data_IF_534414461610
#
_entry.id   IF_534414461610
#
_cell.length_a   1.000
_cell.length_b   1.000
_cell.length_c   1.000
_cell.angle_alpha   90.00
_cell.angle_beta   90.00
_cell.angle_gamma   90.00
#
_symmetry.space_group_name_H-M   'P 1'
#
loop_
_entity.id
_entity.type
_entity.pdbx_description
1 polymer ?
#
# COMPACT_ATOMS: atom_id res chain seq x y z
N UNK A 1 44.91 24.19 16.29
CA UNK A 1 43.02 24.60 16.18
C UNK A 1 42.45 24.08 15.08
N UNK A 2 42.03 22.88 14.73
CA UNK A 2 41.10 22.91 13.36
C UNK A 2 39.44 23.43 14.00
N UNK A 3 38.95 24.24 13.69
CA UNK A 3 37.68 25.02 13.43
C UNK A 3 36.81 23.24 13.04
N UNK A 4 36.14 22.60 13.63
CA UNK A 4 35.71 21.55 13.16
C UNK A 4 34.06 22.62 12.48
N UNK A 5 34.16 22.18 11.53
CA UNK A 5 33.04 22.98 10.55
C UNK A 5 31.42 21.89 11.02
N UNK A 6 30.81 22.70 12.21
CA UNK A 6 29.93 22.56 12.92
C UNK A 6 28.99 22.80 11.70
N UNK A 7 28.78 23.05 10.86
CA UNK A 7 28.26 23.30 9.30
C UNK A 7 27.94 22.17 8.57
N UNK A 8 29.31 21.24 8.77
CA UNK A 8 29.43 19.84 7.96
C UNK A 8 28.70 18.45 8.43
N UNK A 9 29.03 18.36 10.12
CA UNK A 9 28.30 17.80 10.94
C UNK A 9 26.65 18.07 11.11
N UNK A 10 26.07 19.30 10.99
CA UNK A 10 24.12 19.13 11.12
C UNK A 10 24.04 18.77 9.52
N UNK A 11 24.31 19.05 8.34
CA UNK A 11 24.24 18.86 7.28
C UNK A 11 24.02 16.80 6.71
N UNK A 12 25.42 16.55 7.75
CA UNK A 12 25.56 14.78 7.60
C UNK A 12 24.34 14.53 8.46
N UNK A 13 24.26 14.94 9.74
CA UNK A 13 23.06 14.10 10.17
C UNK A 13 21.84 14.92 9.52
N UNK A 14 21.26 15.44 9.16
CA UNK A 14 20.01 16.09 8.56
C UNK A 14 19.51 15.22 6.91
N UNK A 15 21.01 14.04 6.51
CA UNK A 15 21.04 13.15 5.63
C UNK A 15 20.63 11.99 6.34
N UNK A 16 21.08 12.01 7.70
CA UNK A 16 21.29 10.57 8.29
C UNK A 16 19.42 10.31 8.95
N UNK A 17 19.08 11.41 9.53
CA UNK A 17 17.54 11.03 9.73
C UNK A 17 16.41 10.82 8.83
N UNK A 18 16.75 11.30 7.60
CA UNK A 18 16.00 10.82 6.59
C UNK A 18 15.82 9.39 5.62
N UNK A 19 16.63 8.56 6.70
CA UNK A 19 16.64 7.35 5.90
C UNK A 19 16.49 6.17 7.55
N UNK A 20 15.81 6.70 7.82
CA UNK A 20 15.49 5.18 9.19
C UNK A 20 13.77 5.34 9.42
N UNK A 21 12.93 6.02 8.61
CA UNK A 21 11.73 5.56 8.65
C UNK A 21 10.63 5.67 7.63
N UNK A 22 11.16 4.83 6.47
CA UNK A 22 10.67 4.32 5.90
C UNK A 22 8.98 3.13 6.95
N UNK A 23 8.23 3.34 7.63
CA UNK A 23 7.91 2.65 8.41
C UNK A 23 7.53 0.98 8.25
N UNK A 24 8.43 -0.17 8.15
CA UNK A 24 8.80 -1.33 7.92
C UNK A 24 7.29 -1.75 8.69
N UNK A 25 5.88 -2.08 8.00
CA UNK A 25 5.11 -2.34 8.34
C UNK A 25 5.00 -3.47 9.02
N UNK A 26 5.81 -3.93 10.28
CA UNK A 26 6.67 -5.34 10.91
C UNK A 26 5.51 -5.89 11.97
N UNK A 27 4.17 -5.15 11.85
CA UNK A 27 2.90 -5.47 12.26
C UNK A 27 1.55 -5.94 10.75
N UNK A 28 1.11 -7.11 11.70
CA UNK A 28 0.07 -7.63 10.71
C UNK A 28 -0.96 -7.03 10.29
N UNK A 29 -0.86 -5.86 11.60
CA UNK A 29 -1.78 -4.57 11.78
C UNK A 29 -2.01 -3.20 10.83
N UNK A 30 -0.50 -2.91 10.80
CA UNK A 30 -0.01 -1.88 10.28
C UNK A 30 -0.16 -2.63 8.79
N UNK A 31 0.23 -3.39 8.47
CA UNK A 31 0.01 -3.75 7.07
C UNK A 31 -1.70 -3.76 6.22
N UNK A 32 -2.14 -3.88 7.44
CA UNK A 32 -3.71 -3.73 7.02
C UNK A 32 -3.94 -2.67 7.02
N UNK A 33 -3.59 -2.23 7.49
CA UNK A 33 -4.23 -0.61 7.66
C UNK A 33 -3.39 0.26 6.46
N UNK A 34 -1.98 -0.44 6.04
CA UNK A 34 -1.47 0.39 4.60
C UNK A 34 -2.24 -0.47 3.71
N UNK A 35 -2.95 -1.70 3.44
CA UNK A 35 -3.70 -2.23 2.71
C UNK A 35 -5.53 -1.04 2.12
N UNK A 36 -5.63 -0.68 3.53
CA UNK A 36 -6.99 0.08 3.35
C UNK A 36 -6.77 1.57 2.58
N UNK A 37 -5.52 1.70 3.15
CA UNK A 37 -5.07 3.45 1.87
C UNK A 37 -4.72 3.04 0.84
N UNK A 38 -4.18 2.02 0.45
CA UNK A 38 -3.87 1.44 -0.93
C UNK A 38 -4.87 1.18 -1.67
N UNK A 39 -6.62 0.61 -0.77
CA UNK A 39 -7.39 0.52 -1.59
C UNK A 39 -8.12 1.47 -2.09
N UNK A 40 -8.12 2.96 -0.96
CA UNK A 40 -8.52 3.84 -1.14
C UNK A 40 -8.41 5.09 -2.39
N UNK A 41 -6.41 4.72 -2.56
CA UNK A 41 -5.42 5.46 -3.28
C UNK A 41 -5.68 4.66 -4.65
N UNK A 42 -6.40 3.37 -4.80
CA UNK A 42 -6.64 3.23 -6.35
C UNK A 42 -8.16 3.37 -6.68
N UNK A 43 -8.91 3.20 -5.61
CA UNK A 43 -10.47 3.18 -6.02
C UNK A 43 -10.37 4.89 -6.15
N UNK A 44 -9.35 6.27 -5.71
CA UNK A 44 -9.56 7.64 -6.39
C UNK A 44 -8.89 7.66 -8.02
N UNK A 45 -8.07 7.00 -8.17
CA UNK A 45 -7.23 6.27 -9.11
C UNK A 45 -8.35 5.89 -10.45
N UNK A 46 -8.56 4.64 -10.36
CA UNK A 46 -9.49 4.30 -10.93
C UNK A 46 -10.57 5.12 -11.17
N UNK A 47 -11.70 6.11 -10.54
CA UNK A 47 -11.99 7.19 -10.84
C UNK A 47 -11.63 8.24 -11.76
N UNK A 48 -10.49 8.94 -11.25
CA UNK A 48 -10.09 9.95 -12.61
C UNK A 48 -9.56 9.08 -13.59
N UNK A 49 -8.94 7.79 -13.84
CA UNK A 49 -9.16 6.90 -14.87
C UNK A 49 -10.23 7.02 -15.85
N UNK A 50 -10.94 6.80 -15.23
CA UNK A 50 -12.90 6.75 -15.93
C UNK A 50 -13.36 7.69 -16.48
N UNK A 51 -13.05 9.29 -15.56
CA UNK A 51 -13.31 10.42 -15.92
C UNK A 51 -12.36 10.97 -16.89
N UNK A 52 -10.98 10.90 -17.05
CA UNK A 52 -10.56 10.96 -18.45
C UNK A 52 -10.48 9.98 -19.17
N UNK A 53 -11.68 9.01 -19.32
CA UNK A 53 -11.68 8.37 -20.58
C UNK A 53 -10.85 6.90 -20.66
N UNK A 54 -9.65 6.87 -20.08
CA UNK A 54 -8.13 5.97 -19.65
C UNK A 54 -8.52 4.40 -19.80
N UNK A 55 -9.54 4.43 -18.66
CA UNK A 55 -10.55 2.85 -18.58
C UNK A 55 -12.20 3.26 -19.05
N UNK A 56 -12.27 1.51 -19.56
CA UNK A 56 -14.09 1.89 -20.06
C UNK A 56 -14.69 1.52 -18.34
N UNK A 57 -15.82 1.48 -18.60
CA UNK A 57 -16.76 1.01 -17.55
C UNK A 57 -16.73 -0.01 -17.10
N UNK A 58 -16.47 -0.90 -18.17
CA UNK A 58 -16.39 -2.66 -17.39
C UNK A 58 -15.20 -2.81 -16.97
N UNK A 59 -13.99 -2.01 -17.28
CA UNK A 59 -12.43 -2.46 -16.46
C UNK A 59 -12.97 -1.72 -15.27
N UNK A 60 -13.71 -0.27 -14.86
CA UNK A 60 -13.76 0.10 -13.83
C UNK A 60 -15.04 -0.25 -12.85
N UNK A 61 -15.80 -1.19 -13.34
CA UNK A 61 -16.69 -2.53 -12.53
C UNK A 61 -15.78 -3.22 -11.79
N UNK A 62 -14.91 -3.92 -12.94
CA UNK A 62 -13.77 -4.81 -12.10
C UNK A 62 -12.97 -4.70 -11.34
N UNK A 63 -12.69 -3.67 -11.58
CA UNK A 63 -11.32 -3.21 -10.87
C UNK A 63 -12.09 -2.58 -9.05
N UNK A 64 -13.17 -2.42 -9.12
CA UNK A 64 -14.06 -2.32 -8.01
C UNK A 64 -14.48 -3.70 -7.16
N UNK A 65 -14.20 -4.54 -8.08
CA UNK A 65 -14.94 -6.02 -7.90
C UNK A 65 -13.52 -6.65 -6.92
N UNK A 66 -12.88 -6.60 -7.84
CA UNK A 66 -11.02 -6.91 -7.14
C UNK A 66 -10.90 -5.78 -5.90
N UNK A 67 -10.61 -4.64 -6.00
CA UNK A 67 -10.79 -4.00 -4.68
C UNK A 67 -12.04 -4.44 -3.83
N UNK A 68 -13.23 -4.93 -3.47
CA UNK A 68 -13.74 -5.70 -2.50
C UNK A 68 -13.23 -6.91 -2.42
N UNK A 69 -12.46 -7.57 -3.31
CA UNK A 69 -11.97 -8.85 -2.92
C UNK A 69 -10.81 -8.37 -1.90
N UNK A 70 -10.28 -7.51 -2.00
CA UNK A 70 -8.93 -7.17 -1.20
C UNK A 70 -9.60 -6.60 -0.07
N UNK A 71 -10.25 -5.84 0.10
CA UNK A 71 -11.21 -5.60 1.21
C UNK A 71 -11.71 -6.47 2.23
N UNK A 72 -12.15 -7.84 1.71
CA UNK A 72 -12.26 -8.53 2.70
C UNK A 72 -11.73 -9.47 2.83
N UNK A 73 -10.26 -9.54 1.96
CA UNK A 73 -9.22 -10.51 2.62
C UNK A 73 -8.77 -10.20 3.62
N UNK A 74 -8.00 -8.57 3.54
CA UNK A 74 -7.41 -7.80 4.84
C UNK A 74 -8.50 -7.95 6.22
N UNK A 75 -10.13 -7.46 6.14
CA UNK A 75 -11.23 -7.76 6.79
C UNK A 75 -10.54 -9.35 7.95
N UNK A 76 -10.16 -10.23 7.12
CA UNK A 76 -9.67 -11.58 7.84
C UNK A 76 -8.89 -11.75 8.48
N UNK A 77 -7.72 -10.88 7.69
CA UNK A 77 -6.34 -11.03 8.52
C UNK A 77 -6.47 -11.32 10.10
N UNK A 78 -6.75 -9.67 10.74
CA UNK A 78 -6.99 -10.10 12.16
C UNK A 78 -7.77 -10.71 12.45
N UNK A 79 -9.06 -11.21 12.34
CA UNK A 79 -9.81 -12.04 12.97
C UNK A 79 -9.11 -13.47 12.84
N UNK A 80 -8.41 -13.78 11.79
CA UNK A 80 -7.75 -15.29 12.03
C UNK A 80 -6.70 -14.76 13.13
N UNK A 81 -6.04 -13.90 13.14
CA UNK A 81 -4.99 -13.76 14.14
C UNK A 81 -5.62 -13.67 15.64
N UNK A 82 -7.09 -12.84 15.70
CA UNK A 82 -7.39 -13.51 17.04
C UNK A 82 -7.90 -14.83 17.51
N UNK A 83 -7.94 -15.62 16.09
CA UNK A 83 -8.27 -16.97 16.63
C UNK A 83 -7.00 -18.14 16.59
N UNK A 84 -5.64 -17.60 16.30
CA UNK A 84 -4.76 -17.96 16.64
C UNK A 84 -4.36 -18.81 15.25
N UNK A 85 -5.24 -18.79 14.22
CA UNK A 85 -4.92 -19.31 12.76
C UNK A 85 -3.55 -18.39 11.91
N UNK A 86 -2.61 -18.45 12.79
CA UNK A 86 -1.48 -17.31 12.23
C UNK A 86 -1.12 -17.44 10.51
N UNK A 87 -1.03 -18.86 10.24
CA UNK A 87 -0.94 -19.05 8.78
C UNK A 87 -1.96 -18.64 7.38
N UNK A 88 -3.33 -19.12 8.55
CA UNK A 88 -4.66 -18.49 7.43
C UNK A 88 -4.32 -16.99 7.17
N UNK A 89 -3.84 -16.31 8.33
CA UNK A 89 -3.70 -14.95 8.20
C UNK A 89 -3.19 -14.44 7.28
N UNK A 90 -2.10 -15.06 7.64
CA UNK A 90 -0.21 -15.18 6.53
C UNK A 90 -0.93 -14.72 4.88
N UNK A 91 -2.02 -16.01 4.58
CA UNK A 91 -2.40 -16.13 3.42
C UNK A 91 -2.91 -15.03 2.79
N UNK A 92 -4.30 -15.03 3.92
CA UNK A 92 -5.29 -13.78 3.65
C UNK A 92 -4.56 -12.29 2.81
N UNK A 93 -3.37 -12.10 3.91
CA UNK A 93 -2.53 -10.69 3.79
C UNK A 93 -2.02 -10.81 2.42
N UNK A 94 -1.59 -12.21 2.16
CA UNK A 94 -1.13 -11.80 0.77
C UNK A 94 -1.95 -12.12 -0.26
N UNK A 95 -2.63 -12.67 -0.37
CA UNK A 95 -4.04 -12.73 -1.46
C UNK A 95 -4.03 -11.14 -1.26
N UNK A 96 -4.47 -10.47 -0.54
CA UNK A 96 -5.33 -8.88 -0.65
C UNK A 96 -4.17 -8.06 -0.92
N UNK A 97 -2.81 -8.34 -0.89
CA UNK A 97 -1.48 -7.81 -1.38
C UNK A 97 -1.24 -8.14 -2.55
N UNK A 98 -1.43 -8.94 -3.15
CA UNK A 98 -1.32 -9.92 -4.52
C UNK A 98 -2.22 -9.20 -5.26
N UNK A 99 -3.57 -9.18 -5.01
CA UNK A 99 -4.43 -8.74 -5.48
C UNK A 99 -4.51 -6.92 -5.92
N UNK A 100 -4.16 -5.92 -4.87
CA UNK A 100 -3.75 -4.78 -4.97
C UNK A 100 -2.83 -4.77 -6.14
N UNK A 101 -1.25 -4.88 -5.87
CA UNK A 101 -0.30 -5.04 -6.85
C UNK A 101 -1.48 -5.30 -8.07
N UNK A 102 -1.83 -6.56 -8.32
CA UNK A 102 -2.40 -6.51 -10.19
C UNK A 102 -2.74 -5.22 -10.30
N UNK A 103 -3.61 -4.62 -9.41
CA UNK A 103 -4.89 -3.67 -9.77
C UNK A 103 -3.70 -2.32 -9.93
N UNK A 104 -3.10 -1.94 -9.20
CA UNK A 104 -1.66 -1.60 -9.77
C UNK A 104 -0.51 -1.10 -10.71
N UNK A 105 -0.57 -2.18 -11.51
CA UNK A 105 0.38 -2.32 -12.43
C UNK A 105 -0.91 -2.29 -13.98
N UNK A 106 -2.39 -2.67 -13.40
CA UNK A 106 -3.29 -2.13 -14.61
C UNK A 106 -3.30 -0.62 -14.38
N UNK A 107 -3.52 0.03 -13.73
CA UNK A 107 -3.67 1.41 -13.92
C UNK A 107 -2.77 2.33 -14.15
N UNK A 108 -1.21 1.81 -13.81
CA UNK A 108 -0.13 2.13 -14.05
C UNK A 108 0.31 2.33 -16.10
N UNK A 109 -0.41 0.95 -16.58
CA UNK A 109 -0.49 0.89 -18.07
C UNK A 109 -1.42 1.41 -18.45
N UNK A 110 -2.44 1.64 -18.08
CA UNK A 110 -3.69 2.76 -18.56
C UNK A 110 -3.53 3.77 -18.38
N UNK A 111 -2.68 4.78 -17.62
CA UNK A 111 -2.72 6.30 -17.49
C UNK A 111 -1.32 6.42 -17.83
N UNK A 112 -0.99 7.71 -18.13
CA UNK A 112 -0.24 8.47 -18.74
C UNK A 112 0.97 9.24 -17.91
#
# INVERSE_FOLDING_TARGET
MRRFNLYAVIMLSLLYVGCSTVPSADTPEDRVAIGYLTIESVAKSTGLAYDNGWISLEEKQRIRGTLQLAHDAFGQVLALQALGRADDARLSLRIAESLLDGLELILQERTP
#
